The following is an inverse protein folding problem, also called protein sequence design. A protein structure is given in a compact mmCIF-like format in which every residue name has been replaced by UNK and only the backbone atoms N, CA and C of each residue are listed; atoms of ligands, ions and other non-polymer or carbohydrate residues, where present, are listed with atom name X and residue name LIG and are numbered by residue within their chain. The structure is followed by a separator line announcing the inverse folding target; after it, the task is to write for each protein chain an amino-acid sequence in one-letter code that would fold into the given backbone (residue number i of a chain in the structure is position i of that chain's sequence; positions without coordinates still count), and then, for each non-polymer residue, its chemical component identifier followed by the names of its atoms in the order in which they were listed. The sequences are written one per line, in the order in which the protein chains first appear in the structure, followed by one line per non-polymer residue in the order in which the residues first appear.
data_IF_529205852006
#
_entry.id   IF_529205852006
#
_cell.length_a   1.000
_cell.length_b   1.000
_cell.length_c   1.000
_cell.angle_alpha   90.00
_cell.angle_beta   90.00
_cell.angle_gamma   90.00
#
_symmetry.space_group_name_H-M   'P 1'
#
loop_
_entity.id
_entity.type
_entity.pdbx_description
1 polymer ?
#
# COMPACT_ATOMS: atom_id res chain seq x y z
N UNK A 1 16.79 -8.72 -21.21
CA UNK A 1 16.30 -7.53 -20.42
C UNK A 1 15.11 -8.30 -20.06
N UNK A 2 14.96 -8.56 -18.74
CA UNK A 2 13.48 -8.87 -18.41
C UNK A 2 12.04 -8.30 -18.44
N UNK A 3 11.33 -8.74 -18.98
CA UNK A 3 9.89 -8.11 -19.46
C UNK A 3 9.18 -8.53 -17.81
N UNK A 4 9.20 -7.57 -17.39
CA UNK A 4 8.22 -7.34 -15.97
C UNK A 4 7.42 -6.18 -16.01
N UNK A 5 6.24 -6.56 -15.89
CA UNK A 5 5.16 -5.24 -15.81
C UNK A 5 5.35 -4.75 -14.16
N UNK A 6 5.38 -3.53 -14.32
CA UNK A 6 6.15 -2.98 -13.03
C UNK A 6 4.27 -2.25 -12.56
N UNK A 7 4.04 -2.08 -11.82
CA UNK A 7 2.98 -0.69 -11.04
C UNK A 7 3.20 0.33 -11.28
N UNK A 8 2.38 1.37 -11.91
CA UNK A 8 2.76 2.84 -12.56
C UNK A 8 3.09 3.86 -11.37
N UNK A 9 4.25 4.36 -11.68
CA UNK A 9 4.86 5.17 -10.75
C UNK A 9 4.05 6.84 -10.74
N UNK A 10 3.60 6.87 -10.01
CA UNK A 10 2.61 8.27 -10.11
C UNK A 10 3.53 9.71 -9.50
N UNK A 11 4.33 9.11 -8.65
CA UNK A 11 5.19 10.71 -8.02
C UNK A 11 6.43 10.02 -7.79
N UNK A 12 7.33 10.90 -8.21
CA UNK A 12 8.51 10.87 -7.90
C UNK A 12 9.27 12.40 -7.09
N UNK A 13 9.79 12.21 -5.78
CA UNK A 13 10.30 13.32 -5.38
C UNK A 13 10.34 14.20 -4.30
N UNK A 14 10.68 14.55 -3.62
CA UNK A 14 10.36 15.45 -1.92
C UNK A 14 9.07 14.75 -1.44
N UNK A 15 8.66 14.13 -0.35
CA UNK A 15 7.64 13.92 0.52
C UNK A 15 6.93 15.24 0.13
N UNK A 16 5.70 15.34 0.13
CA UNK A 16 4.84 16.75 -0.24
C UNK A 16 3.65 16.06 0.09
N UNK A 17 2.77 15.86 1.34
CA UNK A 17 1.66 14.94 1.64
C UNK A 17 0.28 15.46 0.98
N UNK A 18 0.08 16.46 1.00
CA UNK A 18 -1.14 17.50 -0.12
C UNK A 18 -0.55 17.06 -1.31
N UNK A 19 0.72 17.08 -2.04
CA UNK A 19 0.70 16.63 -3.60
C UNK A 19 0.25 15.40 -3.36
N UNK A 20 0.97 14.49 -2.68
CA UNK A 20 0.92 13.08 -2.59
C UNK A 20 -1.16 12.63 -2.78
N UNK A 21 -1.48 13.02 -1.89
CA UNK A 21 -2.70 12.71 -1.71
C UNK A 21 -3.87 13.17 -2.28
N UNK A 22 -3.27 14.50 -3.49
CA UNK A 22 -3.99 15.44 -4.41
C UNK A 22 -4.08 13.90 -5.46
N UNK A 23 -3.13 13.14 -5.70
CA UNK A 23 -3.03 12.09 -6.89
C UNK A 23 -3.76 10.69 -6.98
N UNK A 24 -5.00 10.99 -5.66
CA UNK A 24 -5.86 10.30 -6.26
C UNK A 24 -7.45 10.85 -6.42
N UNK A 25 -7.99 10.15 -7.57
CA UNK A 25 -9.28 10.98 -8.11
C UNK A 25 -10.14 9.55 -8.17
N UNK A 26 -11.32 9.75 -8.36
CA UNK A 26 -12.35 8.30 -8.63
C UNK A 26 -12.11 8.13 -9.77
N UNK A 27 -11.90 9.05 -10.93
CA UNK A 27 -12.16 8.54 -12.34
C UNK A 27 -10.02 8.80 -12.73
N UNK A 28 -9.18 7.95 -12.82
CA UNK A 28 -9.53 6.57 -13.49
C UNK A 28 -9.24 5.24 -11.75
N UNK A 29 -8.95 5.84 -10.50
CA UNK A 29 -9.22 5.44 -9.67
C UNK A 29 -9.54 4.61 -8.74
N UNK A 30 -10.80 4.46 -9.10
CA UNK A 30 -12.01 4.17 -8.13
C UNK A 30 -12.41 3.12 -7.61
N UNK A 31 -11.72 2.37 -8.54
CA UNK A 31 -11.59 0.46 -8.32
C UNK A 31 -10.44 -0.13 -7.32
N UNK A 32 -9.43 1.47 -7.36
CA UNK A 32 -8.38 0.73 -6.90
C UNK A 32 -8.44 1.04 -5.35
N UNK A 33 -7.69 -0.03 -4.24
CA UNK A 33 -7.79 0.44 -2.65
C UNK A 33 -7.01 2.05 -2.22
N UNK A 34 -5.91 1.92 -3.50
CA UNK A 34 -5.44 3.39 -3.05
C UNK A 34 -4.01 2.83 -3.66
N UNK A 35 -2.79 3.29 -2.59
CA UNK A 35 -1.31 3.36 -3.28
C UNK A 35 -0.02 3.82 -2.43
N UNK A 36 0.51 3.00 -2.11
CA UNK A 36 2.14 2.85 -1.74
C UNK A 36 2.79 4.17 -1.94
N UNK A 37 3.38 4.72 -0.54
CA UNK A 37 4.38 5.69 -0.82
C UNK A 37 5.81 5.16 -0.17
N UNK A 38 6.85 5.40 -0.82
CA UNK A 38 8.31 4.73 0.21
C UNK A 38 9.36 5.42 -0.17
N UNK A 39 10.20 5.75 0.64
CA UNK A 39 11.75 6.03 0.51
C UNK A 39 12.44 5.57 -1.30
N UNK A 40 12.60 6.41 -1.84
CA UNK A 40 13.66 6.29 -3.11
C UNK A 40 14.55 4.93 -2.73
N UNK A 41 15.14 5.21 -1.77
CA UNK A 41 16.64 4.82 -1.34
C UNK A 41 16.11 3.31 -0.83
N UNK A 42 16.95 2.34 -0.53
CA UNK A 42 17.25 1.35 0.17
C UNK A 42 16.89 1.82 1.99
N UNK A 43 16.24 0.90 2.63
CA UNK A 43 16.26 1.24 4.32
C UNK A 43 16.59 0.03 5.17
N UNK A 44 16.59 -0.17 6.35
CA UNK A 44 16.71 -1.14 6.83
C UNK A 44 15.17 -1.59 7.64
N UNK A 45 15.09 -2.61 8.17
CA UNK A 45 14.15 -3.62 8.17
C UNK A 45 13.82 -2.54 8.81
N UNK A 46 14.08 -2.21 10.50
CA UNK A 46 13.98 -2.07 11.64
C UNK A 46 13.51 -0.22 11.14
N UNK A 47 13.60 -0.11 9.95
CA UNK A 47 13.37 1.89 9.68
C UNK A 47 11.68 1.41 8.76
N UNK A 48 11.51 0.09 8.41
CA UNK A 48 10.14 0.36 7.64
C UNK A 48 9.19 0.96 8.39
N UNK A 49 8.64 1.09 9.28
CA UNK A 49 7.20 2.40 9.40
C UNK A 49 7.89 3.33 9.64
N UNK A 50 9.04 4.13 9.13
CA UNK A 50 9.06 5.53 9.01
C UNK A 50 9.11 5.58 7.24
N UNK A 51 9.72 4.33 6.89
CA UNK A 51 10.44 4.27 5.63
C UNK A 51 8.85 4.13 4.33
N UNK A 52 8.01 3.86 4.83
CA UNK A 52 6.70 3.20 4.09
C UNK A 52 5.73 4.13 4.73
N UNK A 53 4.54 4.70 3.71
CA UNK A 53 3.44 4.72 4.15
C UNK A 53 2.38 4.16 2.88
N UNK A 54 1.02 4.23 3.23
CA UNK A 54 0.21 4.09 2.38
C UNK A 54 -1.15 4.51 2.73
N UNK A 55 -1.53 5.19 1.17
CA UNK A 55 -3.00 6.07 1.40
C UNK A 55 -4.17 4.98 0.67
N UNK A 56 -5.42 4.59 1.98
CA UNK A 56 -6.43 3.78 1.54
C UNK A 56 -7.33 5.06 0.70
N UNK A 57 -8.21 4.63 0.04
CA UNK A 57 -9.46 5.45 -0.39
C UNK A 57 -10.49 5.63 0.58
N UNK A 58 -10.98 6.30 0.77
CA UNK A 58 -12.84 6.52 1.54
C UNK A 58 -13.46 5.28 1.17
N UNK A 59 -14.26 4.91 2.30
CA UNK A 59 -14.97 3.59 2.37
C UNK A 59 -14.17 2.49 1.85
N UNK A 60 -12.93 2.16 1.63
CA UNK A 60 -12.46 0.25 1.25
C UNK A 60 -12.93 -0.51 2.57
N UNK A 61 -12.23 -0.11 3.84
CA UNK A 61 -12.92 -0.82 5.07
C UNK A 61 -13.75 -0.27 5.71
N UNK A 62 -15.32 -1.21 5.56
CA UNK A 62 -16.30 -1.42 6.03
C UNK A 62 -16.33 -1.86 7.10
N UNK A 63 -15.89 -3.02 7.66
CA UNK A 63 -16.10 -3.70 9.05
C UNK A 63 -14.99 -3.27 9.59
N UNK A 64 -14.87 -3.63 10.50
CA UNK A 64 -13.38 -3.53 11.66
C UNK A 64 -13.19 -4.87 12.14
N UNK A 65 -14.70 -6.13 11.06
CA UNK A 65 -13.84 -7.83 11.28
C UNK A 65 -12.57 -8.23 10.93
N UNK A 66 -11.65 -7.81 11.28
CA UNK A 66 -9.95 -8.23 11.31
C UNK A 66 -10.08 -9.54 11.30
N UNK A 67 -9.51 -10.44 10.24
CA UNK A 67 -9.08 -11.64 10.51
C UNK A 67 -8.65 -12.32 10.87
N UNK A 68 -7.69 -11.65 11.86
CA UNK A 68 -6.50 -11.78 12.24
C UNK A 68 -7.25 -12.07 13.63
N UNK A 69 -8.79 -11.59 14.04
CA UNK A 69 -9.32 -11.57 15.27
C UNK A 69 -10.54 -12.88 15.03
N UNK A 70 -11.08 -13.64 13.77
CA UNK A 70 -11.58 -14.31 13.73
C UNK A 70 -11.46 -15.88 13.62
N UNK A 71 -10.11 -16.06 14.22
CA UNK A 71 -9.39 -17.35 14.40
C UNK A 71 -9.31 -17.89 12.88
N UNK A 72 -8.59 -17.66 12.09
CA UNK A 72 -8.07 -18.39 11.07
C UNK A 72 -8.02 -19.55 11.01
N UNK A 73 -8.23 -20.50 10.26
CA UNK A 73 -8.17 -22.39 10.34
C UNK A 73 -6.36 -22.35 9.91
N UNK A 74 -6.08 -23.21 11.15
CA UNK A 74 -4.48 -23.88 10.99
C UNK A 74 -4.24 -24.35 9.76
N UNK A 75 -3.46 -23.89 8.79
CA UNK A 75 -3.20 -24.88 7.75
C UNK A 75 -2.01 -26.25 8.41
N UNK A 76 -3.12 -27.17 7.86
CA UNK A 76 -2.62 -28.57 8.70
C UNK A 76 -1.16 -29.09 7.73
N UNK A 77 -0.32 -27.88 7.53
CA UNK A 77 1.01 -28.35 6.96
C UNK A 77 2.21 -28.64 8.47
N UNK A 78 2.29 -29.87 7.96
CA UNK A 78 3.68 -30.17 9.82
C UNK A 78 4.77 -30.03 8.49
N UNK A 79 5.96 -29.19 9.29
CA UNK A 79 6.84 -29.51 9.16
C UNK A 79 7.54 -30.34 9.78
#
# INVERSE_FOLDING_TARGET
KFELTLVPELYRGIFDEDAIKSLWSQDPWGTVEGYVVRLADSFHRDEFHQSIAKFVRKGHVQTDEHWLRSGGELNMLRL
#
